data_IF_632129041017
#
_entry.id   IF_632129041017
#
_cell.length_a   1.000
_cell.length_b   1.000
_cell.length_c   1.000
_cell.angle_alpha   90.00
_cell.angle_beta   90.00
_cell.angle_gamma   90.00
#
_symmetry.space_group_name_H-M   'P 1'
#
loop_
_entity.id
_entity.type
_entity.pdbx_description
1 polymer ?
#
# COMPACT_ATOMS: atom_id res chain seq x y z
N UNK A 1 -33.41 -47.89 22.55
CA UNK A 1 -32.70 -47.78 23.45
C UNK A 1 -31.37 -47.85 22.43
N UNK A 2 -30.96 -47.39 21.49
CA UNK A 2 -29.74 -47.20 20.37
C UNK A 2 -28.68 -45.77 20.50
N UNK A 3 -27.94 -45.49 21.50
CA UNK A 3 -26.52 -44.60 21.20
C UNK A 3 -26.21 -44.76 19.95
N UNK A 4 -26.54 -44.19 18.63
CA UNK A 4 -25.38 -44.75 17.59
C UNK A 4 -24.11 -43.76 17.83
N UNK A 5 -23.32 -44.26 17.87
CA UNK A 5 -21.94 -43.74 18.20
C UNK A 5 -21.52 -42.80 16.47
N UNK A 6 -21.28 -41.67 17.04
CA UNK A 6 -21.04 -40.93 16.10
C UNK A 6 -19.35 -40.46 15.82
N UNK A 7 -18.87 -41.98 15.40
CA UNK A 7 -17.39 -41.62 14.97
C UNK A 7 -17.36 -41.51 13.67
N UNK A 8 -16.26 -39.89 13.86
CA UNK A 8 -15.92 -39.71 12.76
C UNK A 8 -15.15 -40.43 12.17
N UNK A 9 -15.38 -40.27 10.56
CA UNK A 9 -14.54 -41.26 9.82
C UNK A 9 -13.19 -41.03 9.99
N UNK A 10 -12.53 -42.61 10.08
CA UNK A 10 -10.65 -42.13 10.03
C UNK A 10 -9.91 -41.48 9.01
N UNK A 11 -8.91 -40.83 9.12
CA UNK A 11 -8.45 -39.66 8.26
C UNK A 11 -8.04 -39.94 6.99
N UNK A 12 -7.97 -41.34 6.84
CA UNK A 12 -7.11 -41.90 5.85
C UNK A 12 -8.59 -41.55 4.53
N UNK A 13 -9.62 -41.66 4.73
CA UNK A 13 -10.62 -40.72 4.23
C UNK A 13 -10.78 -39.72 3.36
N UNK A 14 -9.89 -38.79 4.28
CA UNK A 14 -10.01 -37.28 3.55
C UNK A 14 -8.57 -36.92 2.49
N UNK A 15 -7.81 -37.97 2.95
CA UNK A 15 -6.81 -38.45 1.69
C UNK A 15 -7.14 -38.41 0.46
N UNK A 16 -8.01 -38.57 -0.04
CA UNK A 16 -8.71 -39.42 -1.25
C UNK A 16 -10.33 -38.44 -1.56
N UNK A 17 -10.07 -37.35 -1.44
CA UNK A 17 -11.07 -36.50 -2.22
C UNK A 17 -10.61 -35.91 -3.65
N UNK A 18 -11.37 -36.92 -4.23
CA UNK A 18 -11.58 -36.80 -6.21
C UNK A 18 -12.82 -36.17 -5.82
N UNK A 19 -12.83 -34.71 -5.95
CA UNK A 19 -14.21 -34.13 -6.15
C UNK A 19 -14.41 -34.58 -7.11
N UNK A 20 -15.63 -34.96 -7.21
CA UNK A 20 -16.29 -35.26 -8.55
C UNK A 20 -17.56 -34.06 -8.90
N UNK A 21 -17.59 -34.07 -10.06
CA UNK A 21 -19.28 -33.22 -10.31
C UNK A 21 -20.48 -33.26 -9.82
N UNK A 22 -21.69 -32.81 -9.00
CA UNK A 22 -22.25 -33.02 -8.50
C UNK A 22 -22.35 -33.41 -7.18
N UNK A 23 -21.28 -33.53 -6.48
CA UNK A 23 -21.24 -33.87 -5.02
C UNK A 23 -21.97 -32.44 -4.11
N UNK A 24 -22.30 -32.99 -2.74
CA UNK A 24 -22.75 -32.14 -2.17
C UNK A 24 -21.63 -30.99 -1.16
N UNK A 25 -21.65 -29.95 -1.24
CA UNK A 25 -20.43 -28.69 -0.53
C UNK A 25 -20.02 -29.41 1.08
N UNK A 26 -18.60 -29.28 0.63
CA UNK A 26 -18.10 -29.95 2.45
C UNK A 26 -18.76 -28.85 3.31
N UNK A 27 -18.74 -29.57 4.40
CA UNK A 27 -19.18 -28.79 5.84
C UNK A 27 -18.49 -27.75 6.07
N UNK A 28 -18.43 -26.88 7.19
CA UNK A 28 -17.82 -25.80 7.64
C UNK A 28 -16.59 -26.68 8.45
N UNK A 29 -16.56 -27.46 9.27
CA UNK A 29 -15.50 -28.33 9.42
C UNK A 29 -14.90 -28.95 8.58
N UNK A 30 -15.15 -29.64 7.68
CA UNK A 30 -14.90 -30.28 6.47
C UNK A 30 -13.63 -29.18 5.81
N UNK A 31 -13.86 -27.88 5.60
CA UNK A 31 -13.56 -26.54 4.69
C UNK A 31 -12.15 -26.37 5.22
N UNK A 32 -12.45 -26.11 6.81
CA UNK A 32 -11.48 -25.51 7.42
C UNK A 32 -10.24 -26.61 7.66
N UNK A 33 -10.51 -27.43 7.95
CA UNK A 33 -9.33 -28.92 8.14
C UNK A 33 -8.74 -29.23 6.53
N UNK A 34 -9.52 -28.92 5.27
CA UNK A 34 -8.57 -29.16 4.27
C UNK A 34 -7.90 -27.92 3.75
N UNK A 35 -8.21 -26.67 4.12
CA UNK A 35 -7.59 -25.72 4.08
C UNK A 35 -6.35 -25.52 4.87
N UNK A 36 -6.33 -26.16 6.50
CA UNK A 36 -5.49 -26.05 7.31
C UNK A 36 -4.14 -26.91 6.76
N UNK A 37 -4.92 -28.26 6.11
CA UNK A 37 -4.00 -29.22 5.17
C UNK A 37 -2.91 -28.25 4.00
N UNK A 38 -3.87 -27.87 3.48
CA UNK A 38 -3.35 -27.25 2.25
C UNK A 38 -2.57 -25.92 2.39
N UNK A 39 -2.61 -25.26 3.45
CA UNK A 39 -1.93 -24.22 4.36
C UNK A 39 -0.39 -25.31 4.52
N UNK A 40 -0.70 -26.17 5.40
CA UNK A 40 0.77 -27.28 5.65
C UNK A 40 1.44 -27.66 4.57
N UNK A 41 1.07 -28.10 3.34
CA UNK A 41 1.82 -28.41 2.30
C UNK A 41 1.92 -27.03 1.67
N UNK A 42 2.45 -25.81 2.12
CA UNK A 42 2.70 -24.85 1.01
C UNK A 42 2.15 -24.82 -0.40
N UNK A 43 1.47 -24.66 -0.62
CA UNK A 43 0.80 -24.99 -2.04
C UNK A 43 -0.60 -24.30 -2.21
N UNK A 44 -0.97 -23.59 -3.04
CA UNK A 44 -2.34 -23.02 -3.43
C UNK A 44 -3.05 -23.97 -4.16
N UNK A 45 -4.36 -23.48 -3.79
CA UNK A 45 -5.45 -24.41 -4.16
C UNK A 45 -6.00 -24.28 -5.65
N UNK A 46 -5.99 -25.62 -6.20
CA UNK A 46 -6.33 -25.50 -7.24
C UNK A 46 -7.92 -25.32 -7.69
N UNK A 47 -8.66 -24.90 -8.81
CA UNK A 47 -9.64 -24.65 -9.55
C UNK A 47 -10.53 -25.57 -8.95
N UNK A 48 -10.51 -26.96 -9.22
CA UNK A 48 -11.38 -28.20 -8.74
C UNK A 48 -11.64 -27.92 -6.95
N UNK A 49 -10.32 -27.35 -6.55
CA UNK A 49 -10.90 -27.52 -5.34
C UNK A 49 -11.34 -26.28 -4.43
N UNK A 50 -11.35 -25.36 -5.00
CA UNK A 50 -11.70 -23.74 -5.27
C UNK A 50 -13.24 -23.93 -5.45
N UNK A 51 -13.53 -25.02 -6.72
CA UNK A 51 -14.69 -24.97 -6.58
C UNK A 51 -15.41 -26.12 -5.82
N UNK A 52 -15.35 -27.05 -5.05
CA UNK A 52 -15.56 -28.08 -3.63
C UNK A 52 -15.81 -27.02 -2.50
N UNK A 53 -14.80 -25.85 -2.15
CA UNK A 53 -14.88 -25.28 -1.01
C UNK A 53 -15.77 -24.20 -1.17
N UNK A 54 -16.03 -23.20 -2.27
CA UNK A 54 -17.02 -22.13 -2.43
C UNK A 54 -18.14 -22.30 -3.07
N UNK A 55 -18.48 -23.43 -3.98
CA UNK A 55 -19.39 -24.17 -4.57
C UNK A 55 -18.92 -23.31 -6.30
N UNK A 56 -19.66 -23.08 -6.99
CA UNK A 56 -20.05 -23.32 -8.83
C UNK A 56 -20.05 -21.86 -8.35
N UNK A 57 -19.13 -21.02 -9.70
CA UNK A 57 -19.75 -19.38 -9.37
C UNK A 57 -21.20 -19.66 -10.00
N UNK A 58 -21.76 -18.15 -9.36
CA UNK A 58 -23.49 -18.11 -9.65
C UNK A 58 -23.54 -18.24 -11.35
N UNK A 59 -24.42 -18.85 -11.42
CA UNK A 59 -25.04 -18.95 -13.15
C UNK A 59 -25.10 -17.63 -13.89
N UNK A 60 -24.35 -17.54 -15.08
CA UNK A 60 -24.38 -16.34 -15.47
C UNK A 60 -25.22 -16.44 -16.56
N UNK A 61 -26.38 -15.34 -16.25
CA UNK A 61 -27.72 -15.30 -17.02
C UNK A 61 -27.37 -15.59 -18.66
N UNK A 62 -27.91 -17.04 -18.86
CA UNK A 62 -27.37 -17.27 -20.30
C UNK A 62 -28.12 -16.29 -21.33
N UNK A 63 -26.85 -15.39 -21.58
CA UNK A 63 -26.69 -14.62 -23.14
C UNK A 63 -25.49 -15.20 -23.71
N UNK A 64 -24.95 -16.55 -23.99
CA UNK A 64 -23.93 -16.99 -24.68
C UNK A 64 -23.59 -15.76 -25.70
N UNK A 65 -22.68 -15.08 -25.88
CA UNK A 65 -22.16 -14.38 -27.11
C UNK A 65 -21.86 -15.37 -28.08
N UNK A 66 -22.36 -14.95 -29.11
CA UNK A 66 -22.03 -15.41 -30.19
C UNK A 66 -20.76 -15.47 -30.57
N UNK A 67 -19.97 -16.68 -30.27
CA UNK A 67 -18.57 -16.16 -30.44
C UNK A 67 -18.18 -16.99 -32.21
N UNK A 68 -19.42 -17.37 -33.25
CA UNK A 68 -19.08 -17.68 -34.24
C UNK A 68 -18.79 -16.36 -35.47
N UNK A 69 -19.45 -15.26 -34.69
CA UNK A 69 -19.19 -13.52 -35.51
C UNK A 69 -17.43 -13.09 -34.86
N UNK A 70 -16.87 -13.80 -34.41
CA UNK A 70 -16.02 -12.90 -33.25
C UNK A 70 -14.36 -13.33 -33.94
N UNK A 71 -14.72 -15.00 -34.74
CA UNK A 71 -13.76 -15.58 -35.35
C UNK A 71 -13.53 -14.88 -36.89
N UNK A 72 -13.97 -14.40 -37.22
CA UNK A 72 -13.97 -13.46 -38.60
C UNK A 72 -13.88 -12.18 -38.49
N UNK A 73 -13.65 -11.50 -37.22
CA UNK A 73 -12.63 -10.36 -36.78
C UNK A 73 -11.65 -9.82 -37.16
N UNK A 74 -11.16 -9.01 -37.60
CA UNK A 74 -9.91 -8.19 -37.55
C UNK A 74 -9.45 -7.90 -35.86
N UNK A 75 -8.20 -8.01 -35.47
CA UNK A 75 -8.04 -7.46 -33.94
C UNK A 75 -8.50 -5.80 -34.12
N UNK A 76 -8.12 -5.02 -35.20
CA UNK A 76 -8.45 -3.42 -34.77
C UNK A 76 -10.76 -3.86 -34.69
N UNK A 77 -11.24 -4.79 -35.49
CA UNK A 77 -12.26 -4.64 -35.21
C UNK A 77 -12.98 -5.13 -33.76
N UNK A 78 -12.01 -6.01 -33.47
CA UNK A 78 -12.39 -6.55 -32.24
C UNK A 78 -11.85 -5.50 -30.69
N UNK A 79 -11.17 -4.88 -31.07
CA UNK A 79 -11.09 -3.66 -30.08
C UNK A 79 -12.07 -2.38 -30.42
N UNK A 80 -12.38 -1.88 -31.48
CA UNK A 80 -13.34 -1.14 -31.73
C UNK A 80 -15.04 -2.04 -31.40
N UNK A 81 -15.25 -3.19 -31.58
CA UNK A 81 -16.53 -3.81 -30.87
C UNK A 81 -16.29 -3.86 -29.00
N UNK A 82 -15.25 -3.86 -29.04
CA UNK A 82 -15.04 -3.96 -27.13
C UNK A 82 -15.33 -2.69 -26.91
N UNK A 83 -14.89 -1.62 -27.56
CA UNK A 83 -15.26 -0.52 -26.77
C UNK A 83 -16.22 0.13 -27.24
N UNK A 84 -17.28 -0.28 -27.57
CA UNK A 84 -18.99 0.09 -28.04
C UNK A 84 -19.31 -0.77 -27.64
N UNK A 85 -18.93 -2.69 -26.93
CA UNK A 85 -19.79 -2.84 -25.74
C UNK A 85 -19.46 -2.11 -24.43
N UNK A 86 -18.35 -1.48 -24.13
CA UNK A 86 -17.70 -0.75 -22.68
C UNK A 86 -18.80 0.56 -22.74
N UNK A 87 -18.75 1.18 -24.21
CA UNK A 87 -19.70 2.18 -23.96
C UNK A 87 -20.98 2.19 -24.07
N UNK A 88 -21.75 1.70 -24.58
CA UNK A 88 -22.84 0.80 -24.69
C UNK A 88 -24.00 0.35 -23.17
N UNK A 89 -22.82 -0.59 -22.77
CA UNK A 89 -23.67 -0.63 -21.18
C UNK A 89 -23.46 0.21 -20.20
N UNK A 90 -22.33 1.15 -20.19
CA UNK A 90 -22.28 2.45 -19.58
C UNK A 90 -23.36 3.53 -19.70
N UNK A 91 -23.71 3.58 -21.23
CA UNK A 91 -24.70 4.65 -21.44
C UNK A 91 -26.26 4.19 -21.66
N UNK A 92 -26.72 3.14 -21.37
CA UNK A 92 -28.14 2.43 -21.82
C UNK A 92 -28.84 2.60 -20.06
N UNK A 93 -28.43 2.51 -19.14
CA UNK A 93 -29.16 3.25 -18.12
C UNK A 93 -29.04 4.33 -17.25
N UNK A 94 -28.76 5.38 -18.55
CA UNK A 94 -28.83 7.12 -17.74
C UNK A 94 -29.58 7.69 -19.31
N UNK A 95 -30.20 7.01 -19.73
CA UNK A 95 -31.47 7.66 -20.55
C UNK A 95 -32.31 8.62 -20.31
N UNK A 96 -31.85 9.74 -19.55
CA UNK A 96 -32.80 10.51 -18.61
C UNK A 96 -32.18 11.82 -18.14
N UNK A 97 -31.12 11.98 -17.95
CA UNK A 97 -30.29 13.45 -17.59
C UNK A 97 -29.48 13.71 -18.61
N UNK A 98 -29.38 15.04 -18.93
CA UNK A 98 -28.00 15.43 -20.04
C UNK A 98 -26.49 15.08 -19.04
N UNK A 99 -26.28 13.95 -19.52
CA UNK A 99 -24.89 13.19 -18.90
C UNK A 99 -23.88 14.06 -18.70
N UNK A 100 -23.44 15.21 -18.14
CA UNK A 100 -22.04 14.82 -17.72
C UNK A 100 -21.76 13.74 -17.03
N UNK A 101 -20.43 13.45 -18.36
CA UNK A 101 -19.83 11.92 -17.98
C UNK A 101 -19.15 12.48 -16.96
N UNK A 102 -18.86 11.65 -16.03
CA UNK A 102 -18.23 11.18 -14.68
C UNK A 102 -17.16 11.80 -14.95
N UNK A 103 -16.84 12.69 -13.98
CA UNK A 103 -14.87 12.99 -14.07
C UNK A 103 -14.22 11.22 -14.27
N UNK A 104 -13.21 11.50 -14.93
CA UNK A 104 -12.52 10.04 -15.47
C UNK A 104 -11.56 9.81 -14.03
N UNK A 105 -11.30 11.20 -13.52
CA UNK A 105 -10.84 11.07 -12.74
C UNK A 105 -11.46 11.21 -10.92
N UNK A 106 -11.17 10.60 -10.00
CA UNK A 106 -12.09 10.99 -8.89
C UNK A 106 -11.56 10.71 -7.07
N UNK A 107 -9.91 10.49 -8.29
CA UNK A 107 -8.95 10.38 -6.85
C UNK A 107 -7.75 10.77 -6.96
N UNK A 108 -7.03 11.36 -5.42
CA UNK A 108 -5.39 11.30 -6.04
C UNK A 108 -4.93 11.05 -4.97
N UNK A 109 -3.65 10.24 -4.95
CA UNK A 109 -3.13 9.02 -4.24
C UNK A 109 -1.27 9.65 -3.49
N UNK A 110 -1.65 10.73 -2.76
CA UNK A 110 -0.14 11.52 -2.66
C UNK A 110 1.00 10.56 -1.54
N UNK A 111 2.50 10.71 -2.53
CA UNK A 111 3.62 10.66 -1.36
C UNK A 111 3.45 11.53 -0.54
N UNK A 112 4.23 11.62 0.14
CA UNK A 112 4.31 12.10 1.36
C UNK A 112 5.69 13.41 1.52
N UNK A 113 6.78 12.26 1.23
CA UNK A 113 8.36 12.96 1.66
C UNK A 113 8.83 13.49 0.11
N UNK A 114 9.27 15.07 0.23
CA UNK A 114 9.99 15.45 -0.93
C UNK A 114 8.66 16.04 -1.60
N UNK A 115 7.21 14.77 -1.59
CA UNK A 115 5.75 15.51 -2.58
C UNK A 115 5.22 16.74 -2.02
N UNK A 116 4.71 16.34 -0.77
CA UNK A 116 3.77 16.97 -0.02
C UNK A 116 4.59 18.10 1.34
N UNK A 117 5.98 17.38 1.76
CA UNK A 117 6.67 17.71 3.00
C UNK A 117 8.31 17.58 2.71
N UNK A 118 8.76 18.30 3.16
CA UNK A 118 10.52 18.35 2.89
C UNK A 118 10.74 18.53 4.30
N UNK A 119 12.00 17.79 4.85
CA UNK A 119 12.88 18.30 5.90
C UNK A 119 13.32 19.46 6.29
N UNK A 120 13.34 20.03 7.05
CA UNK A 120 14.19 21.53 7.23
C UNK A 120 15.66 20.95 7.36
N UNK A 121 16.02 20.30 7.76
CA UNK A 121 17.17 19.54 7.90
C UNK A 121 17.71 18.20 7.64
N UNK A 122 19.17 18.21 7.55
CA UNK A 122 19.49 17.04 6.88
C UNK A 122 18.96 15.58 8.22
N UNK A 123 18.68 14.79 7.24
CA UNK A 123 18.07 13.57 8.15
C UNK A 123 18.94 13.00 8.97
N UNK A 124 20.13 12.65 8.31
CA UNK A 124 20.91 12.09 9.63
C UNK A 124 21.31 12.94 10.80
N UNK A 125 21.24 14.57 10.67
CA UNK A 125 21.57 15.51 11.55
C UNK A 125 20.28 15.16 12.58
N UNK A 126 19.25 14.62 12.30
CA UNK A 126 17.87 14.35 12.83
C UNK A 126 17.71 12.94 13.80
N UNK A 127 18.53 12.19 12.54
CA UNK A 127 18.64 10.75 13.40
C UNK A 127 19.95 10.89 14.28
N UNK A 128 21.08 11.64 14.38
CA UNK A 128 22.01 11.17 15.21
C UNK A 128 21.09 12.23 16.74
N UNK A 129 20.70 13.09 16.90
CA UNK A 129 20.07 14.14 17.34
C UNK A 129 18.72 13.09 18.38
N UNK A 130 17.96 12.31 17.49
CA UNK A 130 17.12 11.40 18.62
C UNK A 130 17.51 10.64 18.67
N UNK A 131 18.93 9.67 17.77
CA UNK A 131 19.66 8.37 18.39
C UNK A 131 19.98 8.62 19.85
N UNK A 132 20.74 10.06 20.31
CA UNK A 132 20.88 10.38 21.26
C UNK A 132 20.11 10.83 22.73
N UNK A 133 19.29 11.39 22.14
CA UNK A 133 18.03 11.53 22.94
C UNK A 133 17.50 9.91 23.47
N UNK A 134 16.97 9.24 22.92
CA UNK A 134 16.47 7.75 22.71
C UNK A 134 17.41 7.04 23.62
N UNK A 135 18.72 6.92 23.63
CA UNK A 135 20.05 6.62 24.53
C UNK A 135 20.27 7.28 25.86
N UNK A 136 19.86 8.40 26.16
CA UNK A 136 19.88 9.02 27.23
C UNK A 136 19.30 8.85 28.17
N UNK A 137 17.42 8.60 27.22
CA UNK A 137 15.91 7.95 28.23
C UNK A 137 16.26 6.57 28.45
N UNK A 138 16.77 5.31 27.21
CA UNK A 138 17.01 4.35 28.06
C UNK A 138 18.07 4.20 29.23
N UNK A 139 19.07 4.74 29.24
CA UNK A 139 20.03 4.90 30.44
C UNK A 139 18.89 5.56 31.55
N UNK A 140 17.93 6.15 31.81
CA UNK A 140 17.41 6.99 32.62
C UNK A 140 16.37 5.89 33.02
N UNK A 141 16.03 5.17 32.61
CA UNK A 141 15.30 3.78 32.34
C UNK A 141 15.56 3.04 33.10
N UNK A 142 17.51 3.03 33.33
CA UNK A 142 18.10 1.37 34.08
C UNK A 142 19.00 0.83 33.32
N UNK A 143 18.99 1.13 31.97
CA UNK A 143 18.99 0.24 30.83
C UNK A 143 20.77 0.57 30.69
N UNK A 144 21.87 -0.49 31.15
CA UNK A 144 23.53 -0.33 30.75
C UNK A 144 23.71 -0.49 29.48
N UNK A 145 24.05 0.43 28.48
CA UNK A 145 24.17 0.41 27.16
C UNK A 145 25.69 0.67 27.18
N UNK A 146 26.36 -0.27 25.67
CA UNK A 146 27.72 0.82 25.87
C UNK A 146 28.24 1.92 25.17
N UNK A 147 28.99 2.20 25.36
CA UNK A 147 29.35 3.74 25.02
C UNK A 147 29.18 3.79 23.11
N UNK A 148 28.83 5.57 23.19
CA UNK A 148 28.10 5.53 22.21
C UNK A 148 26.69 4.77 21.41
N UNK A 149 26.22 4.28 22.52
CA UNK A 149 25.32 3.42 21.77
C UNK A 149 24.00 4.22 20.77
N UNK A 150 24.21 5.38 20.87
CA UNK A 150 23.23 6.10 19.79
C UNK A 150 23.56 5.55 18.54
N UNK A 151 24.70 5.33 18.05
CA UNK A 151 25.52 5.28 16.81
C UNK A 151 25.19 3.52 16.07
N UNK A 152 24.69 2.78 16.81
CA UNK A 152 24.31 1.49 16.69
C UNK A 152 22.67 1.86 16.17
N UNK A 153 22.12 2.56 17.12
CA UNK A 153 20.72 3.26 16.93
C UNK A 153 20.31 3.68 15.61
N UNK A 154 21.16 4.62 14.89
CA UNK A 154 21.57 5.24 13.91
C UNK A 154 21.76 3.86 12.63
N UNK A 155 22.70 2.95 12.72
CA UNK A 155 22.97 1.96 12.17
C UNK A 155 22.18 1.12 11.74
N UNK A 156 21.15 0.84 12.84
CA UNK A 156 19.88 -0.41 13.15
C UNK A 156 18.97 0.36 11.57
N UNK A 157 18.85 1.66 12.31
CA UNK A 157 17.57 1.95 11.37
C UNK A 157 17.84 2.36 9.72
N UNK A 158 19.47 2.42 9.48
CA UNK A 158 19.78 2.45 7.89
C UNK A 158 19.22 1.08 7.56
N UNK A 159 19.95 -0.04 8.89
CA UNK A 159 19.83 -1.57 7.81
C UNK A 159 18.89 -1.64 7.84
N UNK A 160 18.10 -1.34 8.64
CA UNK A 160 16.26 -1.76 8.26
C UNK A 160 15.74 -0.96 7.06
N UNK A 161 15.67 0.46 6.82
CA UNK A 161 15.70 0.91 5.90
C UNK A 161 16.15 0.56 4.39
N UNK A 162 17.44 -0.02 4.20
CA UNK A 162 18.03 -0.97 3.46
C UNK A 162 17.71 -2.09 2.75
N UNK A 163 17.14 -2.90 4.07
CA UNK A 163 16.40 -4.13 3.97
C UNK A 163 14.59 -4.20 3.67
N UNK A 164 14.42 -3.19 4.05
CA UNK A 164 12.98 -2.78 3.63
C UNK A 164 13.09 -2.55 1.92
N UNK A 165 13.88 -2.05 1.69
CA UNK A 165 14.03 -1.59 -0.08
C UNK A 165 14.58 -2.72 -0.77
N UNK A 166 15.05 -3.85 -0.74
CA UNK A 166 15.25 -4.86 -0.72
C UNK A 166 14.56 -6.20 -0.92
N UNK A 167 13.87 -6.14 0.20
CA UNK A 167 12.93 -7.03 0.35
C UNK A 167 11.45 -6.77 0.18
N UNK A 168 10.94 -5.57 -0.37
CA UNK A 168 9.78 -4.84 -0.55
C UNK A 168 8.46 -5.20 0.74
N UNK A 169 9.46 -5.12 1.90
CA UNK A 169 8.03 -5.31 2.82
C UNK A 169 9.01 -4.81 4.17
N UNK A 170 8.29 -3.63 4.69
CA UNK A 170 8.54 -2.84 5.78
C UNK A 170 9.36 -3.22 7.35
N UNK A 171 10.21 -3.42 7.23
CA UNK A 171 10.93 -3.37 8.78
C UNK A 171 10.64 -2.78 9.81
N UNK A 172 10.03 -3.05 10.85
CA UNK A 172 9.12 -1.67 11.80
C UNK A 172 10.36 -1.60 13.10
N UNK A 173 10.19 0.18 13.30
CA UNK A 173 11.15 0.43 13.91
C UNK A 173 11.20 0.03 15.55
N UNK A 174 10.06 0.00 15.85
CA UNK A 174 10.30 -0.98 16.87
C UNK A 174 10.89 -2.41 17.53
N UNK A 175 10.97 -3.00 16.16
CA UNK A 175 11.52 -4.26 15.79
C UNK A 175 12.93 -4.32 15.86
N UNK A 176 13.09 -3.15 14.69
CA UNK A 176 14.54 -2.57 14.44
C UNK A 176 15.39 -2.53 15.95
N UNK A 177 14.78 -1.71 16.78
CA UNK A 177 15.15 -1.14 17.83
C UNK A 177 14.99 -2.49 19.19
N UNK A 178 14.15 -3.22 18.85
CA UNK A 178 14.05 -4.69 19.63
C UNK A 178 15.30 -5.62 19.71
N UNK A 179 15.49 -6.08 18.07
CA UNK A 179 16.15 -6.46 17.91
C UNK A 179 17.92 -6.01 18.44
N UNK A 180 18.31 -4.98 17.91
CA UNK A 180 19.43 -4.12 18.28
C UNK A 180 19.79 -4.08 19.82
N UNK A 181 18.64 -3.96 20.61
CA UNK A 181 18.99 -4.28 22.20
C UNK A 181 19.09 -5.86 22.69
N UNK A 182 18.63 -6.73 21.64
CA UNK A 182 18.91 -7.82 21.71
C UNK A 182 19.91 -8.28 21.58
N UNK A 183 20.59 -8.09 20.48
CA UNK A 183 22.53 -8.40 19.77
C UNK A 183 22.92 -7.64 21.40
N UNK A 184 22.84 -6.47 22.14
CA UNK A 184 23.40 -5.98 22.82
C UNK A 184 23.10 -6.48 24.69
N UNK A 185 22.65 -7.85 25.05
CA UNK A 185 22.83 -8.57 25.97
C UNK A 185 20.83 -8.08 26.77
N UNK A 186 20.12 -7.62 25.69
CA UNK A 186 18.86 -7.68 26.51
C UNK A 186 17.98 -8.29 25.59
N UNK A 187 17.36 -9.68 26.20
CA UNK A 187 16.62 -10.60 25.94
C UNK A 187 15.17 -10.02 25.60
N UNK A 188 14.59 -10.30 24.72
CA UNK A 188 13.23 -9.70 24.26
C UNK A 188 12.03 -9.42 25.72
N UNK A 189 12.43 -10.87 26.90
CA UNK A 189 11.55 -11.12 27.95
C UNK A 189 11.73 -10.11 29.05
N UNK A 190 13.08 -9.42 28.63
CA UNK A 190 13.12 -8.25 29.62
C UNK A 190 13.28 -6.88 29.28
N UNK A 191 12.90 -6.69 28.16
CA UNK A 191 12.15 -5.20 27.41
C UNK A 191 11.15 -5.02 27.95
N UNK A 192 10.82 -4.24 28.31
CA UNK A 192 9.85 -3.49 29.03
C UNK A 192 8.96 -2.33 27.63
N UNK A 193 7.94 -3.37 26.79
CA UNK A 193 7.49 -2.66 25.72
C UNK A 193 7.17 -1.04 26.05
N UNK A 194 6.51 -0.85 27.12
CA UNK A 194 6.74 1.23 27.12
C UNK A 194 8.15 1.48 26.90
N UNK A 195 9.02 0.89 27.60
CA UNK A 195 10.22 1.36 27.51
C UNK A 195 10.80 1.78 25.87
N UNK A 196 10.77 0.68 25.29
CA UNK A 196 10.79 0.11 23.66
C UNK A 196 10.39 1.44 23.06
N UNK A 197 8.94 1.03 23.21
CA UNK A 197 8.07 2.12 22.47
C UNK A 197 8.49 3.28 22.41
N UNK A 198 8.84 3.96 23.80
CA UNK A 198 9.00 5.45 24.16
C UNK A 198 10.61 6.16 23.77
N UNK A 199 11.28 4.99 23.14
CA UNK A 199 12.59 5.23 22.88
C UNK A 199 12.37 5.46 21.60
N UNK A 200 11.29 4.77 20.62
CA UNK A 200 11.59 5.12 19.44
C UNK A 200 10.57 5.99 19.37
N UNK A 201 9.77 6.25 20.04
CA UNK A 201 9.08 7.82 19.80
C UNK A 201 10.12 9.07 19.98
N UNK A 202 10.86 8.64 21.06
CA UNK A 202 11.85 9.85 21.15
C UNK A 202 13.35 9.76 20.14
N UNK A 203 13.34 8.83 19.37
CA UNK A 203 14.46 8.28 18.56
C UNK A 203 13.79 9.44 17.48
N UNK A 204 12.37 9.34 16.88
CA UNK A 204 11.72 9.99 15.70
C UNK A 204 11.46 11.32 15.71
N UNK A 205 11.54 11.97 16.88
CA UNK A 205 10.79 13.68 17.85
C UNK A 205 11.63 14.92 16.89
N UNK A 206 12.99 14.54 16.81
CA UNK A 206 13.68 15.63 15.81
C UNK A 206 13.25 15.53 14.33
N UNK A 207 13.01 14.21 13.73
CA UNK A 207 12.62 14.04 12.51
C UNK A 207 11.23 15.03 12.24
N UNK A 208 9.99 14.01 13.42
CA UNK A 208 8.88 14.64 13.14
C UNK A 208 8.57 15.78 13.15
N UNK A 209 9.26 16.97 14.03
CA UNK A 209 9.53 18.41 13.95
C UNK A 209 10.12 19.01 13.18
N UNK A 210 11.04 18.09 12.49
CA UNK A 210 11.55 19.17 11.22
C UNK A 210 11.14 19.00 9.64
N UNK A 211 9.86 18.30 9.41
CA UNK A 211 9.07 18.40 8.51
C UNK A 211 8.24 19.82 8.49
N UNK A 212 8.23 20.32 7.04
CA UNK A 212 7.34 21.62 6.56
C UNK A 212 6.63 21.02 5.47
N UNK A 213 5.53 21.66 5.32
CA UNK A 213 4.90 21.51 4.02
C UNK A 213 5.49 22.25 2.78
N UNK A 214 5.73 21.83 1.94
CA UNK A 214 6.05 22.77 0.42
C UNK A 214 5.52 23.43 -0.03
N UNK A 215 5.82 24.76 -0.67
CA UNK A 215 5.11 25.81 -1.15
C UNK A 215 4.37 25.11 -2.03
N UNK A 216 2.71 25.79 -1.66
CA UNK A 216 1.36 25.51 -2.52
C UNK A 216 0.87 23.92 -2.11
N UNK A 217 1.47 23.56 -1.27
CA UNK A 217 1.15 22.31 -1.09
C UNK A 217 -0.56 22.13 -0.32
N UNK A 218 -0.84 23.09 0.84
CA UNK A 218 -1.83 23.31 1.45
C UNK A 218 -2.73 23.44 0.42
N UNK A 219 -2.63 24.80 -0.62
CA UNK A 219 -3.71 25.36 -1.65
C UNK A 219 -3.87 24.22 -2.70
N UNK A 220 -2.85 23.78 -2.71
CA UNK A 220 -3.24 22.49 -3.65
C UNK A 220 -4.65 21.34 -3.23
N UNK A 221 -4.11 20.90 -1.58
CA UNK A 221 -4.75 19.82 -1.19
C UNK A 221 -6.79 20.72 -0.73
N UNK A 222 -6.58 22.11 -0.72
CA UNK A 222 -8.06 22.78 -0.81
C UNK A 222 -8.45 22.79 -2.03
N UNK A 223 -7.43 23.09 -3.03
CA UNK A 223 -8.48 23.40 -4.45
C UNK A 223 -9.17 21.88 -4.63
N UNK A 224 -8.30 20.50 -4.63
CA UNK A 224 -8.46 19.10 -4.43
C UNK A 224 -9.71 18.47 -3.71
N UNK A 225 -9.38 19.07 -2.81
CA UNK A 225 -10.70 19.12 -1.75
C UNK A 225 -12.39 19.72 -2.46
N UNK A 226 -11.86 20.76 -1.97
CA UNK A 226 -12.93 21.95 -3.01
C UNK A 226 -13.81 21.11 -4.21
N UNK A 227 -13.39 20.89 -4.89
CA UNK A 227 -13.49 20.65 -6.27
C UNK A 227 -14.43 18.73 -6.17
N UNK A 228 -14.20 18.35 -4.83
CA UNK A 228 -15.01 16.80 -4.77
C UNK A 228 -14.09 15.83 -4.68
N UNK A 229 -12.85 16.13 -4.85
CA UNK A 229 -11.72 14.31 -5.55
C UNK A 229 -11.42 13.94 -3.82
N UNK A 230 -11.37 12.70 -3.87
CA UNK A 230 -10.97 11.64 -2.81
C UNK A 230 -9.48 11.83 -3.03
N UNK A 231 -9.10 11.59 -1.46
CA UNK A 231 -7.22 11.94 -1.48
C UNK A 231 -6.67 10.91 -0.15
N UNK A 232 -6.03 10.65 -0.68
CA UNK A 232 -4.95 9.39 0.02
C UNK A 232 -3.70 9.71 0.25
N UNK A 233 -2.94 9.83 1.18
CA UNK A 233 -1.41 9.89 2.20
C UNK A 233 -0.94 8.32 2.12
N UNK A 234 -0.11 8.73 1.15
CA UNK A 234 1.02 6.83 1.06
C UNK A 234 2.25 7.35 1.52
N UNK A 235 3.06 7.07 2.47
CA UNK A 235 4.60 7.21 3.09
C UNK A 235 5.11 5.92 3.14
N UNK A 236 6.29 5.29 2.53
CA UNK A 236 7.32 4.43 3.06
C UNK A 236 7.83 5.51 4.35
N UNK A 237 7.31 4.52 5.79
CA UNK A 237 7.43 4.87 7.07
C UNK A 237 7.69 3.53 7.81
N UNK A 238 8.74 3.61 8.48
CA UNK A 238 8.85 2.64 9.54
C UNK A 238 8.34 2.57 10.56
N UNK A 239 7.85 3.59 10.95
CA UNK A 239 6.48 3.82 12.17
C UNK A 239 5.29 4.59 12.02
N UNK A 240 4.24 3.59 12.36
CA UNK A 240 3.19 4.25 11.66
C UNK A 240 2.64 5.43 13.03
N UNK A 241 2.81 4.75 14.31
CA UNK A 241 2.59 5.79 15.69
C UNK A 241 3.38 7.07 15.17
N UNK A 242 4.41 7.60 14.61
CA UNK A 242 5.29 8.62 13.99
C UNK A 242 4.78 9.41 13.14
N UNK A 243 4.65 8.30 12.01
CA UNK A 243 4.02 9.13 10.96
C UNK A 243 2.57 9.45 11.20
N UNK A 244 1.64 9.09 11.47
CA UNK A 244 0.01 9.61 11.83
C UNK A 244 0.26 10.88 13.15
N UNK A 245 1.33 10.81 13.99
CA UNK A 245 1.41 12.12 14.77
C UNK A 245 2.17 13.19 13.69
N UNK A 246 3.25 12.81 12.93
CA UNK A 246 3.53 13.72 11.53
C UNK A 246 2.70 14.50 10.85
N UNK A 247 1.53 13.61 10.27
CA UNK A 247 0.23 14.41 9.77
C UNK A 247 -0.47 15.09 10.84
N UNK A 248 -0.86 14.93 11.84
CA UNK A 248 -1.47 15.34 13.14
C UNK A 248 -0.82 16.97 12.79
N UNK A 249 0.40 16.66 13.42
CA UNK A 249 1.49 17.82 13.71
C UNK A 249 0.98 19.15 12.17
N UNK A 250 1.28 18.15 10.74
CA UNK A 250 1.10 19.44 9.60
C UNK A 250 0.04 19.53 9.79
N UNK A 251 -1.09 19.49 10.59
CA UNK A 251 -2.03 19.34 10.13
C UNK A 251 -3.01 19.11 8.48
N UNK A 252 -2.48 17.93 8.43
CA UNK A 252 -2.82 17.22 6.96
C UNK A 252 -4.25 16.62 6.90
N UNK A 253 -4.87 15.98 8.38
CA UNK A 253 -5.42 15.07 8.41
C UNK A 253 -7.06 15.39 7.51
N UNK A 254 -7.52 16.80 8.14
CA UNK A 254 -8.38 17.26 7.52
C UNK A 254 -8.66 16.89 5.84
N UNK A 255 -7.53 17.11 5.39
CA UNK A 255 -7.90 17.10 3.33
C UNK A 255 -7.42 15.46 3.21
N UNK A 256 -7.25 14.58 3.98
CA UNK A 256 -7.01 12.74 3.25
C UNK A 256 -7.97 12.16 4.25
N UNK A 257 -8.95 11.25 2.94
CA UNK A 257 -9.74 10.32 3.43
C UNK A 257 -9.19 8.77 4.19
N UNK A 258 -7.63 8.93 3.51
CA UNK A 258 -6.62 7.52 3.91
C UNK A 258 -5.67 8.30 4.04
N UNK A 259 -4.70 8.13 5.51
CA UNK A 259 -3.05 8.33 5.62
C UNK A 259 -2.63 7.00 6.02
N UNK A 260 -1.59 6.30 5.25
CA UNK A 260 -1.51 4.89 5.48
C UNK A 260 0.35 5.27 5.46
N UNK A 261 0.92 4.46 6.57
CA UNK A 261 2.90 4.49 5.98
C UNK A 261 2.67 2.69 5.50
N UNK A 262 3.43 2.46 5.24
CA UNK A 262 3.77 1.44 4.99
C UNK A 262 3.99 0.28 6.00
N UNK A 263 4.52 0.74 7.16
CA UNK A 263 4.81 0.12 8.65
C UNK A 263 2.73 -0.01 9.19
N UNK A 264 2.13 0.40 8.42
CA UNK A 264 0.28 0.01 8.82
C UNK A 264 -0.19 -1.40 8.24
N UNK A 265 0.94 -1.36 7.10
CA UNK A 265 0.06 -2.70 6.38
C UNK A 265 1.06 -3.55 5.52
N UNK A 266 2.43 -3.45 5.90
CA UNK A 266 3.65 -4.35 5.59
C UNK A 266 4.15 -4.32 4.23
N UNK A 267 3.29 -3.53 3.65
CA UNK A 267 3.78 -3.44 1.89
C UNK A 267 4.16 -2.26 2.05
N UNK A 268 5.64 -1.76 0.90
CA UNK A 268 6.09 -0.08 0.62
C UNK A 268 6.33 -0.27 -0.99
N UNK A 269 6.26 1.02 -1.40
CA UNK A 269 5.99 1.29 -2.98
C UNK A 269 7.38 0.85 -2.53
N UNK A 270 8.06 0.27 -3.81
CA UNK A 270 6.93 0.40 -5.37
C UNK A 270 6.09 -1.07 -5.23
N UNK A 271 5.90 -1.34 -4.74
CA UNK A 271 4.28 -2.68 -4.46
C UNK A 271 3.52 -2.11 -4.75
N UNK A 272 2.85 -2.31 -6.17
CA UNK A 272 1.66 -2.00 -6.76
C UNK A 272 0.25 -2.36 -4.92
N UNK A 273 0.43 -3.26 -4.29
CA UNK A 273 -0.54 -3.61 -3.45
C UNK A 273 -0.89 -2.62 -2.15
N UNK A 274 0.08 -1.83 -2.30
CA UNK A 274 0.37 -0.38 -1.69
C UNK A 274 -0.76 0.61 -1.83
N UNK A 275 -0.73 0.66 -3.06
CA UNK A 275 -1.75 1.31 -4.11
C UNK A 275 -3.34 0.68 -3.83
N UNK A 276 -3.07 -0.61 -4.47
CA UNK A 276 -4.31 -1.44 -4.40
C UNK A 276 -4.96 -0.86 -3.18
N UNK A 277 -5.01 -1.28 -1.87
CA UNK A 277 -5.33 -0.78 -0.77
C UNK A 277 -6.37 0.46 -0.69
N UNK A 278 -6.00 1.40 -1.12
CA UNK A 278 -6.53 2.72 -1.21
C UNK A 278 -7.78 2.48 -2.67
N UNK A 279 -7.16 1.72 -3.83
CA UNK A 279 -8.46 1.87 -4.49
C UNK A 279 -9.74 1.08 -4.25
N UNK A 280 -9.36 -0.32 -3.47
CA UNK A 280 -10.09 -0.92 -2.47
C UNK A 280 -11.19 -0.12 -1.74
N UNK A 281 -10.40 0.08 -1.00
CA UNK A 281 -11.06 1.55 -0.26
C UNK A 281 -12.01 2.10 -0.91
N UNK A 282 -11.74 2.80 -1.78
CA UNK A 282 -12.17 3.91 -2.04
C UNK A 282 -13.34 3.16 -3.11
N UNK A 283 -13.23 1.43 -4.06
CA UNK A 283 -14.11 1.04 -4.87
C UNK A 283 -13.98 1.91 -6.39
N UNK A 284 -12.24 1.97 -6.50
CA UNK A 284 -11.77 2.97 -8.19
C UNK A 284 -11.19 1.61 -8.41
N UNK A 285 -11.34 2.02 -9.44
CA UNK A 285 -10.43 1.43 -10.51
C UNK A 285 -9.01 2.35 -11.11
N UNK A 286 -8.02 1.54 -11.43
CA UNK A 286 -6.63 2.48 -11.64
C UNK A 286 -6.65 3.84 -12.42
N UNK A 287 -7.14 3.94 -13.34
CA UNK A 287 -7.83 4.85 -13.71
C UNK A 287 -8.23 5.88 -13.51
N UNK A 288 -8.95 5.89 -12.55
CA UNK A 288 -9.89 6.76 -11.57
C UNK A 288 -9.00 7.78 -10.36
N UNK A 289 -8.16 7.63 -10.76
CA UNK A 289 -6.64 8.08 -9.77
C UNK A 289 -5.61 8.40 -11.05
N UNK A 290 -5.65 9.32 -9.82
CA UNK A 290 -4.05 9.85 -10.13
C UNK A 290 -3.15 9.71 -8.97
N UNK A 291 -2.02 9.62 -9.19
CA UNK A 291 -0.63 8.94 -7.96
C UNK A 291 0.39 10.29 -8.58
N UNK A 292 0.58 11.12 -7.42
CA UNK A 292 1.45 12.05 -7.35
C UNK A 292 2.72 12.11 -6.40
N UNK A 293 4.00 12.03 -6.67
CA UNK A 293 4.89 11.69 -6.09
C UNK A 293 6.26 12.19 -6.74
N UNK A 294 7.43 12.23 -5.88
CA UNK A 294 8.77 12.82 -6.19
C UNK A 294 9.74 11.35 -6.47
N UNK A 295 8.98 10.02 -7.14
CA UNK A 295 9.90 9.18 -6.86
C UNK A 295 9.49 8.55 -8.35
N UNK A 296 10.15 7.97 -9.33
CA UNK A 296 9.70 7.29 -10.44
C UNK A 296 9.81 5.63 -10.20
N UNK A 297 10.64 5.20 -9.51
CA UNK A 297 10.29 3.94 -8.73
C UNK A 297 9.71 3.49 -7.72
N UNK A 298 9.43 4.34 -6.81
CA UNK A 298 8.67 4.39 -5.98
C UNK A 298 7.22 4.81 -5.84
N UNK A 299 6.73 5.62 -6.79
CA UNK A 299 5.07 6.07 -6.62
C UNK A 299 4.85 6.05 -7.98
N UNK A 300 5.93 6.26 -9.28
CA UNK A 300 5.35 6.52 -10.76
C UNK A 300 5.25 5.04 -11.24
N UNK A 301 6.32 3.81 -10.86
CA UNK A 301 6.01 2.56 -11.15
C UNK A 301 4.70 1.86 -10.42
N UNK A 302 4.39 2.12 -9.67
CA UNK A 302 3.01 1.24 -8.53
C UNK A 302 1.69 1.92 -9.49
N UNK A 303 1.98 3.26 -9.94
CA UNK A 303 0.38 4.01 -10.19
C UNK A 303 0.67 3.14 -11.86
N UNK A 304 1.62 3.49 -12.42
CA UNK A 304 1.30 2.82 -14.01
C UNK A 304 0.65 1.25 -13.75
N UNK A 305 1.26 0.50 -13.14
CA UNK A 305 1.48 -0.70 -12.94
C UNK A 305 -0.42 -1.13 -12.84
N UNK A 306 -0.89 -0.14 -12.08
CA UNK A 306 -2.66 -0.04 -11.59
C UNK A 306 -2.72 0.39 -12.78
N UNK A 307 -2.53 1.33 -13.44
CA UNK A 307 -3.25 1.72 -14.91
C UNK A 307 -3.70 2.94 -14.52
N UNK A 308 -3.33 3.44 -13.39
CA UNK A 308 -3.18 5.05 -12.96
C UNK A 308 -2.55 6.36 -13.48
N UNK A 309 -3.16 7.18 -13.91
CA UNK A 309 -2.69 8.30 -14.75
C UNK A 309 -1.11 8.95 -13.36
N UNK A 310 -0.18 9.50 -13.74
CA UNK A 310 1.22 9.48 -13.04
C UNK A 310 1.70 10.40 -13.51
N UNK A 311 1.92 11.72 -12.14
CA UNK A 311 2.72 13.02 -12.19
C UNK A 311 3.51 12.37 -10.94
N UNK A 312 5.22 12.83 -11.68
CA UNK A 312 6.35 13.51 -10.92
C UNK A 312 6.15 14.72 -10.53
N UNK A 313 6.47 14.86 -9.61
CA UNK A 313 6.10 16.11 -8.86
C UNK A 313 8.32 16.17 -8.97
N UNK A 314 8.98 17.31 -9.44
CA UNK A 314 10.48 17.68 -8.94
C UNK A 314 10.50 17.67 -8.12
N UNK A 315 12.06 17.66 -7.38
CA UNK A 315 12.62 18.83 -6.53
C UNK A 315 12.85 17.91 -4.93
N UNK A 316 12.81 16.67 -5.49
CA UNK A 316 13.34 15.66 -4.58
C UNK A 316 14.97 16.08 -4.15
N UNK A 317 15.09 16.92 -2.39
CA UNK A 317 15.95 16.76 -2.19
C UNK A 317 16.93 15.85 -1.40
N UNK A 318 16.30 14.37 -1.85
CA UNK A 318 16.94 13.49 -1.36
C UNK A 318 17.85 12.53 -2.79
N UNK A 319 19.37 12.66 -2.51
CA UNK A 319 20.32 12.11 -3.38
C UNK A 319 20.00 10.72 -3.92
N UNK A 320 19.53 10.01 -2.94
CA UNK A 320 19.40 8.47 -4.03
C UNK A 320 18.12 8.35 -4.34
N UNK A 321 17.39 9.16 -4.37
CA UNK A 321 15.68 9.32 -5.31
C UNK A 321 16.22 9.99 -6.07
N UNK A 322 17.03 11.22 -6.23
CA UNK A 322 17.63 11.89 -7.70
C UNK A 322 18.59 11.06 -8.50
N UNK A 323 19.46 10.14 -7.90
CA UNK A 323 20.44 8.96 -8.62
C UNK A 323 19.10 8.05 -9.42
N UNK A 324 17.85 7.43 -8.99
CA UNK A 324 16.76 6.31 -8.78
C UNK A 324 15.93 7.33 -10.23
N UNK A 325 15.42 8.51 -9.99
CA UNK A 325 14.74 9.26 -11.13
C UNK A 325 15.85 9.41 -12.12
N UNK A 326 17.32 9.30 -12.30
CA UNK A 326 18.04 9.68 -13.52
C UNK A 326 18.08 8.27 -14.09
N UNK A 327 18.39 7.29 -13.12
CA UNK A 327 18.62 5.89 -13.76
C UNK A 327 17.40 5.01 -14.46
N UNK A 328 16.05 5.33 -14.19
CA UNK A 328 15.00 4.32 -14.71
C UNK A 328 14.29 5.46 -15.40
N UNK A 329 14.29 6.63 -15.75
CA UNK A 329 13.73 7.92 -16.51
C UNK A 329 13.82 6.93 -17.91
N UNK A 330 14.07 6.32 -18.74
CA UNK A 330 14.05 5.55 -19.75
C UNK A 330 13.20 4.61 -19.52
N UNK A 331 12.98 3.95 -18.65
CA UNK A 331 11.73 2.72 -17.98
C UNK A 331 10.77 2.98 -17.63
N UNK A 332 10.59 3.85 -16.48
CA UNK A 332 9.50 4.60 -16.26
C UNK A 332 9.24 6.15 -16.90
N UNK A 333 7.88 5.97 -17.72
CA UNK A 333 7.14 7.61 -17.76
C UNK A 333 6.09 7.90 -17.31
N UNK A 334 6.60 9.12 -16.66
CA UNK A 334 5.21 9.76 -15.75
C UNK A 334 4.14 10.06 -16.83
N UNK A 335 2.90 10.34 -17.14
CA UNK A 335 2.43 11.27 -17.73
C UNK A 335 2.39 12.62 -17.47
N UNK A 336 2.56 13.10 -16.84
CA UNK A 336 2.86 14.15 -16.44
C UNK A 336 4.50 14.93 -15.37
N UNK A 337 4.85 15.69 -15.56
CA UNK A 337 6.38 16.07 -14.64
C UNK A 337 5.70 17.30 -14.31
N UNK A 338 5.85 18.15 -13.24
CA UNK A 338 5.52 19.32 -12.90
C UNK A 338 6.56 19.54 -11.37
N UNK A 339 6.86 21.03 -11.42
CA UNK A 339 7.53 22.10 -10.76
C UNK A 339 6.62 22.29 -9.57
N UNK A 340 5.75 22.95 -9.42
CA UNK A 340 5.25 23.60 -8.55
C UNK A 340 3.77 22.63 -8.60
N UNK A 341 3.26 22.20 -7.24
CA UNK A 341 2.20 21.88 -7.15
C UNK A 341 0.57 22.48 -7.46
N UNK A 342 1.05 23.59 -7.65
CA UNK A 342 -0.62 24.17 -7.78
C UNK A 342 -0.81 24.37 -8.94
N UNK A 343 0.18 23.23 -10.07
CA UNK A 343 -0.16 23.26 -11.30
C UNK A 343 -1.24 21.78 -11.85
N UNK A 344 -1.34 21.24 -10.54
CA UNK A 344 -1.91 19.71 -10.63
C UNK A 344 -3.36 19.64 -10.24
N UNK A 345 -4.15 20.60 -9.74
CA UNK A 345 -5.57 21.08 -10.87
C UNK A 345 -5.92 21.19 -11.93
N UNK A 346 -5.18 21.74 -12.54
CA UNK A 346 -5.58 22.47 -13.03
C UNK A 346 -4.81 21.08 -14.86
N UNK A 347 -3.89 20.22 -14.25
CA UNK A 347 -3.22 19.26 -14.73
C UNK A 347 -4.29 18.16 -15.27
N UNK A 348 -5.07 17.94 -13.80
CA UNK A 348 -6.00 16.97 -13.62
C UNK A 348 -7.31 17.39 -14.34
N UNK A 349 -7.88 18.50 -14.45
CA UNK A 349 -8.76 18.59 -14.99
C UNK A 349 -8.73 18.47 -16.69
N UNK A 350 -8.04 18.72 -17.10
CA UNK A 350 -7.37 18.81 -18.54
C UNK A 350 -7.55 16.93 -18.91
N UNK A 351 -7.71 16.10 -17.91
CA UNK A 351 -7.60 14.84 -18.06
C UNK A 351 -8.82 14.06 -17.74
N UNK A 352 -9.78 15.12 -17.24
CA UNK A 352 -11.46 14.81 -16.96
C UNK A 352 -12.34 15.35 -17.94
#
# INVERSE_FOLDING_TARGET
MNTADNALPPDDALDRIELRPGQEPLTPEEKERFLARVRGEGRTLTSAEMYAIFGPPPERPDVAPDYGAVAEMTPAAIDAARLELLTRDFFHDMAGAPAVAPPLVRGVIFDFGDTLASLTRPLDELMTAGARAAEAYMRGAGMTLPENFYTKIVEARRFAEEKSAEEQEEHLADDAMSFLLQFFGYPASRLDPVVLQRAVDIFYAPEMTAWKLRPGARTLLEALRGAGYRLALLANYNCDRVFQRTVDYLQLRPYFDLCLSSASVEYRKPDARFLQIVLDQWDFLGYEVVVAGDSLLEDIRGGVELGAQSVLVRGAEDAQVQLDNTRYASEIQPDAIIDDLTALPDLIRAWT
#
